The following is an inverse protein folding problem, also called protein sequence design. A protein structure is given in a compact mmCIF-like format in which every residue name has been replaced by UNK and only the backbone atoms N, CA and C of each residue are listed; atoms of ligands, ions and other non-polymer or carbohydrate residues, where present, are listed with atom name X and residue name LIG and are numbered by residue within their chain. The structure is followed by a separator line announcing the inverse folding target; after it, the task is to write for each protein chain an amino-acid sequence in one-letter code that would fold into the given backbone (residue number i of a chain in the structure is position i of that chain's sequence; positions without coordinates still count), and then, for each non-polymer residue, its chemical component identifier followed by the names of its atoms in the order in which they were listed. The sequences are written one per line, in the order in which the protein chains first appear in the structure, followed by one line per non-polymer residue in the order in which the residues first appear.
data_IF_415231760871
#
_entry.id   IF_415231760871
#
_cell.length_a   1.000
_cell.length_b   1.000
_cell.length_c   1.000
_cell.angle_alpha   90.00
_cell.angle_beta   90.00
_cell.angle_gamma   90.00
#
_symmetry.space_group_name_H-M   'P 1'
#
loop_
_entity.id
_entity.type
_entity.pdbx_description
1 polymer ?
#
# COMPACT_ATOMS: atom_id res chain seq x y z
N UNK A 1 11.04 18.05 -15.04
CA UNK A 1 11.95 18.19 -15.53
C UNK A 1 12.00 17.15 -16.39
N UNK A 2 13.56 16.92 -17.82
CA UNK A 2 13.97 15.71 -18.50
C UNK A 2 15.17 15.15 -18.03
N UNK A 3 15.08 13.71 -17.73
CA UNK A 3 16.49 13.64 -17.39
C UNK A 3 16.99 13.06 -18.49
N UNK A 4 18.67 13.20 -18.89
CA UNK A 4 19.23 12.75 -20.22
C UNK A 4 19.38 11.52 -20.20
N UNK A 5 19.31 10.79 -21.21
CA UNK A 5 18.96 9.62 -21.83
C UNK A 5 20.59 8.49 -21.33
N UNK A 6 21.44 8.89 -21.67
CA UNK A 6 22.52 8.59 -21.16
C UNK A 6 22.51 8.56 -19.38
N UNK A 7 22.08 9.23 -18.79
CA UNK A 7 21.90 8.54 -17.16
C UNK A 7 20.85 7.64 -17.07
N UNK A 8 19.40 7.82 -17.85
CA UNK A 8 18.40 6.59 -17.70
C UNK A 8 19.26 5.41 -18.06
N UNK A 9 19.94 5.42 -18.90
CA UNK A 9 20.31 3.76 -19.86
C UNK A 9 21.43 3.46 -18.54
N UNK A 10 22.39 4.55 -18.10
CA UNK A 10 22.99 3.99 -17.09
C UNK A 10 22.44 3.39 -16.00
N UNK A 11 21.60 4.05 -15.44
CA UNK A 11 20.85 3.93 -14.33
C UNK A 11 19.91 2.59 -14.42
N UNK A 12 19.41 1.84 -15.36
CA UNK A 12 19.10 0.40 -16.34
C UNK A 12 19.65 -0.54 -16.40
N UNK A 13 21.18 0.01 -16.66
CA UNK A 13 22.38 -1.17 -16.90
C UNK A 13 22.61 -1.88 -14.61
N UNK A 14 22.06 -0.85 -14.06
CA UNK A 14 22.74 -1.60 -12.76
C UNK A 14 21.59 -2.37 -12.25
N UNK A 15 22.13 -3.11 -11.51
CA UNK A 15 20.70 -4.34 -11.47
C UNK A 15 21.00 -5.00 -9.96
N UNK A 16 20.31 -4.76 -9.01
CA UNK A 16 19.86 -5.17 -7.75
C UNK A 16 19.18 -7.00 -7.69
N UNK A 17 19.87 -7.93 -6.85
CA UNK A 17 19.02 -8.75 -6.70
C UNK A 17 18.15 -8.93 -4.99
N UNK A 18 19.26 -8.11 -4.47
CA UNK A 18 18.73 -8.07 -2.90
C UNK A 18 18.81 -6.22 -2.04
N UNK A 19 18.87 -6.50 -1.09
CA UNK A 19 19.02 -5.20 -0.08
C UNK A 19 20.38 -5.19 0.18
N UNK A 20 21.18 -6.19 0.25
CA UNK A 20 22.69 -6.26 0.37
C UNK A 20 23.29 -5.14 -0.60
N UNK A 21 23.22 -6.11 -1.85
CA UNK A 21 23.60 -5.26 -3.34
C UNK A 21 23.32 -3.63 -3.39
N UNK A 22 22.09 -3.08 -3.10
CA UNK A 22 21.64 -1.87 -3.00
C UNK A 22 22.69 -1.32 -2.15
N UNK A 23 22.39 -1.43 -0.99
CA UNK A 23 23.75 -1.38 0.47
C UNK A 23 25.15 -0.95 -0.13
N UNK A 24 25.71 -2.12 -0.95
CA UNK A 24 26.85 -1.88 -1.39
C UNK A 24 27.11 -0.71 -2.79
N UNK A 25 25.95 -0.64 -3.48
CA UNK A 25 26.01 0.27 -4.43
C UNK A 25 26.09 1.18 -3.97
N UNK A 26 25.31 1.88 -3.16
CA UNK A 26 24.92 3.42 -2.31
C UNK A 26 26.42 3.42 -1.15
N UNK A 27 27.28 2.79 -0.74
CA UNK A 27 28.53 2.53 -0.34
C UNK A 27 29.68 3.11 -1.29
N UNK A 28 29.67 2.17 -2.19
CA UNK A 28 30.30 2.26 -3.03
C UNK A 28 30.73 3.65 -4.00
N UNK A 29 29.50 4.31 -4.44
CA UNK A 29 29.44 5.38 -5.15
C UNK A 29 29.89 6.66 -3.95
N UNK A 30 28.81 6.71 -2.78
CA UNK A 30 28.35 8.23 -1.69
C UNK A 30 29.57 8.11 -0.63
N UNK A 31 29.64 6.80 -0.36
CA UNK A 31 30.49 6.43 1.05
C UNK A 31 29.50 6.24 2.49
N UNK A 32 28.81 6.14 1.65
CA UNK A 32 26.93 6.53 2.99
C UNK A 32 25.89 5.16 2.45
N UNK A 33 25.36 4.92 3.40
CA UNK A 33 24.39 4.01 3.15
C UNK A 33 23.17 4.80 2.92
N UNK A 34 22.28 4.60 1.73
CA UNK A 34 21.03 5.03 1.08
C UNK A 34 20.04 6.19 1.48
N UNK A 35 20.28 5.58 3.44
CA UNK A 35 19.27 6.48 4.03
C UNK A 35 19.93 7.46 4.75
N UNK A 36 20.95 7.41 4.72
CA UNK A 36 21.98 8.36 5.29
C UNK A 36 22.71 9.44 4.52
N UNK A 37 22.51 9.20 3.10
CA UNK A 37 22.99 9.95 1.53
C UNK A 37 21.58 10.63 1.65
N UNK A 38 20.24 10.02 1.87
CA UNK A 38 19.09 10.66 1.27
C UNK A 38 19.10 11.78 1.89
N UNK A 39 18.46 11.61 3.41
CA UNK A 39 18.78 12.45 4.51
C UNK A 39 19.68 13.58 4.35
N UNK A 40 21.31 13.27 4.26
CA UNK A 40 22.18 14.16 4.39
C UNK A 40 21.95 15.19 2.73
N UNK A 41 21.42 14.45 1.67
CA UNK A 41 21.85 15.01 0.43
C UNK A 41 20.37 15.58 -0.37
N UNK A 42 19.04 14.74 -0.17
CA UNK A 42 17.94 14.98 -0.50
C UNK A 42 16.93 15.47 0.25
N UNK A 43 16.58 14.98 1.62
CA UNK A 43 15.28 15.23 2.65
C UNK A 43 15.42 16.88 2.79
N UNK A 44 14.69 16.88 2.78
CA UNK A 44 14.14 18.59 2.97
C UNK A 44 14.62 19.80 1.84
N UNK A 45 14.59 19.41 0.72
CA UNK A 45 15.10 19.79 -0.14
C UNK A 45 14.38 19.77 -1.45
N UNK A 46 14.05 20.99 -2.33
CA UNK A 46 13.02 20.97 -3.48
C UNK A 46 11.78 19.92 -3.35
N UNK A 47 11.48 18.91 -4.19
CA UNK A 47 10.43 18.22 -4.20
C UNK A 47 10.27 17.38 -2.67
N UNK A 48 11.76 17.08 -1.90
CA UNK A 48 11.13 16.42 -0.80
C UNK A 48 11.46 17.51 -0.03
N UNK A 49 10.50 18.67 0.30
CA UNK A 49 11.16 19.74 1.39
C UNK A 49 10.30 19.36 2.75
N UNK A 50 8.88 18.26 2.74
CA UNK A 50 8.30 17.82 3.68
C UNK A 50 8.83 16.58 4.00
N UNK A 51 10.02 15.50 3.39
CA UNK A 51 10.21 14.44 3.63
C UNK A 51 11.84 14.50 4.15
N UNK A 52 11.54 13.51 4.90
CA UNK A 52 13.07 12.82 5.78
C UNK A 52 13.10 11.41 5.95
N UNK A 53 13.86 10.42 6.54
CA UNK A 53 14.38 9.50 6.61
C UNK A 53 14.69 9.60 8.25
N UNK A 54 14.37 8.10 8.83
CA UNK A 54 14.80 7.88 9.99
C UNK A 54 16.20 6.96 9.77
N UNK A 55 17.42 7.19 9.88
CA UNK A 55 18.81 6.69 9.80
C UNK A 55 19.27 5.76 11.15
N UNK A 56 18.65 5.48 11.94
CA UNK A 56 19.07 4.91 12.57
C UNK A 56 19.43 3.72 12.35
N UNK A 57 19.79 2.11 13.45
CA UNK A 57 20.36 1.14 12.64
C UNK A 57 19.04 0.58 12.69
N UNK A 58 17.83 0.38 13.15
CA UNK A 58 16.79 -0.70 13.22
C UNK A 58 16.05 0.05 11.90
N UNK A 59 16.57 1.13 11.66
CA UNK A 59 15.72 1.22 9.86
C UNK A 59 16.58 0.97 9.23
N UNK A 60 17.62 0.71 9.13
CA UNK A 60 18.80 0.45 8.48
C UNK A 60 18.54 -0.99 7.86
N UNK A 61 17.96 -2.05 8.83
CA UNK A 61 18.30 -2.98 9.03
C UNK A 61 16.82 -3.27 8.42
N UNK A 62 15.69 -2.54 8.67
CA UNK A 62 14.69 -2.73 8.06
C UNK A 62 14.69 -2.50 6.18
N UNK A 63 15.22 -1.44 5.77
CA UNK A 63 15.31 -1.22 4.82
C UNK A 63 15.98 -2.01 3.98
N UNK A 64 17.05 -2.84 4.49
CA UNK A 64 17.93 -4.25 3.77
C UNK A 64 16.60 -5.01 3.53
N UNK A 65 15.75 -5.79 4.80
CA UNK A 65 14.83 -6.72 4.70
C UNK A 65 13.89 -6.44 2.88
N UNK A 66 13.28 -5.33 3.70
CA UNK A 66 12.27 -4.72 2.57
C UNK A 66 12.92 -5.61 0.97
N UNK A 67 14.23 -5.14 1.16
CA UNK A 67 14.48 -5.48 -0.49
C UNK A 67 15.07 -6.69 -0.88
N UNK A 68 15.57 -7.15 0.18
CA UNK A 68 15.41 -8.76 0.30
C UNK A 68 14.54 -9.55 -0.27
N UNK A 69 13.11 -8.80 -0.59
CA UNK A 69 11.54 -9.49 -0.74
C UNK A 69 11.72 -8.62 -2.53
N UNK A 70 12.79 -8.67 -3.02
CA UNK A 70 12.36 -8.21 -4.63
C UNK A 70 11.57 -8.95 -5.16
N UNK A 71 11.98 -10.36 -5.33
CA UNK A 71 11.05 -10.99 -6.22
C UNK A 71 9.04 -11.20 -5.72
N UNK A 72 8.95 -10.95 -4.13
CA UNK A 72 7.61 -10.62 -4.04
C UNK A 72 7.32 -9.50 -4.66
N UNK A 73 7.98 -8.55 -4.44
CA UNK A 73 7.39 -7.21 -5.06
C UNK A 73 7.59 -6.66 -6.57
N UNK A 74 8.55 -7.61 -7.51
CA UNK A 74 8.28 -7.03 -9.05
C UNK A 74 8.04 -8.20 -9.78
N UNK A 75 7.93 -9.51 -9.13
CA UNK A 75 7.93 -11.07 -9.36
C UNK A 75 8.93 -11.26 -10.45
N UNK A 76 9.94 -10.45 -10.03
CA UNK A 76 11.28 -10.98 -11.28
C UNK A 76 12.63 -10.85 -10.03
N UNK A 77 13.55 -11.93 -10.63
CA UNK A 77 14.50 -12.49 -9.63
C UNK A 77 15.49 -11.20 -9.30
N UNK A 78 15.43 -9.66 -9.88
CA UNK A 78 16.51 -8.43 -9.92
C UNK A 78 15.76 -7.27 -10.52
N UNK A 79 15.91 -6.12 -9.96
CA UNK A 79 15.59 -4.91 -10.42
C UNK A 79 17.10 -3.97 -10.75
N UNK A 80 16.83 -3.18 -11.34
CA UNK A 80 17.16 -1.76 -11.74
C UNK A 80 17.18 -0.63 -10.90
N UNK A 81 18.31 0.14 -11.03
CA UNK A 81 18.56 1.46 -10.28
C UNK A 81 17.35 2.35 -10.58
N UNK A 82 16.18 2.56 -11.77
CA UNK A 82 15.15 3.17 -11.81
C UNK A 82 14.15 2.79 -11.06
N UNK A 83 13.89 1.53 -10.79
CA UNK A 83 12.75 0.53 -10.29
C UNK A 83 13.31 0.74 -8.94
N UNK A 84 13.99 0.69 -8.62
CA UNK A 84 14.81 1.01 -6.86
C UNK A 84 14.16 2.32 -6.47
N UNK A 85 14.53 3.25 -7.28
CA UNK A 85 14.73 5.06 -6.93
C UNK A 85 12.86 5.29 -7.41
N UNK A 86 12.38 4.58 -8.03
CA UNK A 86 11.08 4.98 -8.02
C UNK A 86 10.04 4.23 -6.85
N UNK A 87 10.32 3.03 -6.38
CA UNK A 87 9.77 2.65 -5.14
C UNK A 87 10.01 2.63 -4.20
N UNK A 88 11.23 3.24 -3.76
CA UNK A 88 11.55 3.49 -2.43
C UNK A 88 11.28 4.94 -2.30
N UNK A 89 11.32 5.99 -3.37
CA UNK A 89 10.06 7.41 -3.63
C UNK A 89 9.27 6.96 -3.05
N UNK A 90 8.55 6.09 -3.30
CA UNK A 90 6.99 5.54 -3.13
C UNK A 90 7.23 5.68 -1.53
N UNK A 91 7.86 4.39 -0.84
CA UNK A 91 7.96 4.37 0.30
C UNK A 91 8.20 5.56 1.07
N UNK A 92 9.21 6.27 0.69
CA UNK A 92 9.78 7.38 1.82
C UNK A 92 8.52 8.48 1.86
N UNK A 93 7.20 8.39 0.69
CA UNK A 93 6.12 9.29 0.66
C UNK A 93 5.32 8.63 1.90
N UNK A 94 4.95 7.60 1.34
CA UNK A 94 3.98 6.84 2.27
C UNK A 94 3.60 6.39 3.69
N UNK A 95 4.85 5.32 3.80
CA UNK A 95 5.39 5.34 5.20
C UNK A 95 5.98 5.98 5.84
N UNK A 96 7.04 6.76 5.12
CA UNK A 96 8.21 7.53 6.13
C UNK A 96 9.42 6.78 6.57
N UNK A 97 9.51 7.62 7.50
CA UNK A 97 10.74 7.83 8.41
C UNK A 97 11.03 6.23 8.92
N UNK A 98 10.02 5.64 9.33
CA UNK A 98 10.23 3.74 9.86
C UNK A 98 10.28 3.01 9.07
N UNK A 99 9.90 3.36 7.76
CA UNK A 99 9.85 1.91 6.75
C UNK A 99 8.76 0.73 7.68
N UNK A 100 7.95 0.82 7.99
CA UNK A 100 6.93 -0.21 8.65
C UNK A 100 5.98 -0.34 7.81
N UNK A 101 5.16 -1.04 7.31
CA UNK A 101 3.59 -1.42 6.59
C UNK A 101 2.67 -0.84 7.89
N UNK A 102 1.98 0.42 7.50
CA UNK A 102 1.05 0.86 8.16
C UNK A 102 -0.79 0.49 7.99
N UNK A 103 -1.14 0.47 8.42
CA UNK A 103 -2.37 0.84 8.21
C UNK A 103 -3.13 2.34 8.25
N UNK A 104 -3.82 2.82 7.45
CA UNK A 104 -4.82 3.44 7.06
C UNK A 104 -5.51 4.40 8.14
N UNK A 105 -5.38 5.33 8.74
CA UNK A 105 -6.12 6.11 10.31
C UNK A 105 -7.00 6.77 9.54
N UNK A 106 -8.09 6.46 10.32
CA UNK A 106 -9.78 6.78 10.07
C UNK A 106 -10.05 7.67 11.09
N UNK A 107 -10.47 9.15 10.89
CA UNK A 107 -11.35 10.23 11.07
C UNK A 107 -10.70 11.42 11.10
N UNK A 108 -11.29 12.26 11.01
CA UNK A 108 -10.99 14.08 10.98
C UNK A 108 -12.65 14.40 11.34
N UNK A 109 -11.96 15.66 11.57
CA UNK A 109 -13.36 16.84 11.85
C UNK A 109 -14.82 16.52 11.99
N UNK A 110 -15.01 16.42 10.55
CA UNK A 110 -16.48 16.07 10.23
C UNK A 110 -17.29 14.42 10.20
N UNK A 111 -16.05 14.19 10.01
CA UNK A 111 -15.81 12.68 9.84
C UNK A 111 -15.18 11.67 10.69
N UNK A 112 -16.14 11.76 12.07
CA UNK A 112 -14.82 11.11 12.60
C UNK A 112 -15.08 9.59 12.54
N UNK A 113 -13.66 9.35 12.98
CA UNK A 113 -13.38 7.43 13.07
C UNK A 113 -14.02 6.63 12.02
N UNK A 114 -14.96 5.92 11.93
CA UNK A 114 -15.56 4.90 10.70
C UNK A 114 -16.33 5.76 9.69
N UNK A 115 -16.57 6.93 10.14
CA UNK A 115 -17.54 7.77 9.24
C UNK A 115 -16.46 8.41 7.91
N UNK A 116 -15.38 8.68 7.98
CA UNK A 116 -14.24 9.01 7.61
C UNK A 116 -13.90 7.68 6.43
N UNK A 117 -14.15 6.01 6.79
CA UNK A 117 -13.63 5.21 5.95
C UNK A 117 -15.17 5.05 4.87
N UNK A 118 -15.64 5.45 5.36
CA UNK A 118 -17.41 5.04 4.32
C UNK A 118 -17.60 6.13 4.25
N UNK A 119 -17.46 7.64 4.30
CA UNK A 119 -17.79 8.67 3.42
C UNK A 119 -17.34 9.14 2.16
N UNK A 120 -18.13 9.54 1.28
CA UNK A 120 -17.44 10.05 0.25
C UNK A 120 -16.80 11.53 1.07
N UNK A 121 -15.78 11.95 0.55
CA UNK A 121 -15.45 13.38 1.19
C UNK A 121 -14.62 14.22 -0.23
N UNK A 122 -15.79 15.05 -0.13
CA UNK A 122 -15.56 16.23 -1.30
C UNK A 122 -14.00 16.59 -1.45
N UNK A 123 -13.01 16.61 -2.59
CA UNK A 123 -11.99 17.18 -2.92
C UNK A 123 -11.12 16.34 -2.43
N UNK A 124 -11.55 15.29 -1.61
CA UNK A 124 -10.39 14.46 -0.30
C UNK A 124 -10.38 13.31 -0.85
N UNK A 125 -11.34 12.33 -0.95
CA UNK A 125 -11.47 10.67 -1.28
C UNK A 125 -12.91 10.09 -1.44
N UNK A 126 -12.80 8.93 -1.90
CA UNK A 126 -13.98 8.36 -2.57
C UNK A 126 -14.81 7.94 -1.30
N UNK A 127 -16.09 6.82 -1.33
CA UNK A 127 -16.29 6.26 -0.48
C UNK A 127 -15.64 5.12 -0.73
N UNK A 128 -15.06 4.54 0.57
CA UNK A 128 -14.77 3.30 0.40
C UNK A 128 -16.21 1.70 0.63
N UNK A 129 -17.16 2.30 0.67
CA UNK A 129 -18.40 1.29 0.80
C UNK A 129 -19.00 1.58 -0.61
N UNK A 130 -18.85 3.02 -1.21
CA UNK A 130 -20.01 3.01 -2.73
C UNK A 130 -18.97 2.76 -4.09
N UNK A 131 -17.69 1.91 -4.12
CA UNK A 131 -16.70 1.43 -4.70
C UNK A 131 -17.33 0.78 -5.39
N UNK A 132 -16.96 0.10 -6.19
CA UNK A 132 -17.01 -1.37 -7.36
C UNK A 132 -16.56 -2.49 -6.96
N UNK A 133 -15.09 -2.09 -5.88
CA UNK A 133 -14.59 -2.91 -5.25
C UNK A 133 -14.52 -3.74 -4.12
N UNK A 134 -15.48 -3.02 -3.32
CA UNK A 134 -15.95 -3.27 -2.05
C UNK A 134 -17.41 -3.69 -2.26
N UNK A 135 -17.87 -4.95 -1.26
CA UNK A 135 -19.16 -4.90 -1.23
C UNK A 135 -19.93 -4.17 0.10
N UNK A 136 -20.83 -3.23 -0.31
CA UNK A 136 -21.44 -2.24 0.38
C UNK A 136 -21.99 -2.44 1.21
N UNK A 137 -21.63 -2.06 2.76
CA UNK A 137 -22.20 -2.74 4.37
C UNK A 137 -23.29 -3.35 4.20
N UNK A 138 -24.71 -2.55 3.37
CA UNK A 138 -25.70 -3.17 3.34
C UNK A 138 -25.86 -4.32 3.25
N UNK A 139 -24.91 -4.69 1.96
CA UNK A 139 -25.18 -6.03 1.36
C UNK A 139 -24.44 -7.23 2.89
N UNK A 140 -23.49 -6.81 2.75
CA UNK A 140 -23.14 -7.68 4.37
C UNK A 140 -23.77 -7.65 5.27
N UNK A 141 -24.58 -6.44 5.81
CA UNK A 141 -25.54 -6.57 6.92
C UNK A 141 -26.82 -7.50 6.64
N UNK A 142 -27.05 -7.42 5.61
CA UNK A 142 -29.28 -7.36 5.51
C UNK A 142 -28.56 -9.28 4.55
N UNK A 143 -27.61 -8.71 3.52
CA UNK A 143 -27.49 -10.05 2.46
C UNK A 143 -27.07 -11.31 3.25
N UNK A 144 -25.62 -11.16 3.46
CA UNK A 144 -24.69 -12.13 3.86
C UNK A 144 -24.70 -12.86 5.05
N UNK A 145 -25.16 -13.98 5.04
CA UNK A 145 -25.07 -15.39 5.88
C UNK A 145 -23.78 -15.40 6.50
N UNK A 146 -22.91 -15.57 5.59
CA UNK A 146 -21.67 -15.82 6.17
C UNK A 146 -20.89 -15.09 7.42
N UNK A 147 -20.88 -14.01 6.58
CA UNK A 147 -20.47 -12.56 7.62
C UNK A 147 -21.64 -12.20 8.92
N UNK A 148 -22.74 -13.07 9.11
CA UNK A 148 -23.08 -12.91 10.70
C UNK A 148 -22.55 -14.19 11.31
N UNK A 149 -22.60 -15.22 10.69
CA UNK A 149 -22.03 -16.25 11.23
C UNK A 149 -20.52 -15.75 11.67
N UNK A 150 -19.88 -15.10 10.89
CA UNK A 150 -18.30 -14.83 11.10
C UNK A 150 -18.19 -13.69 12.50
N UNK A 151 -18.82 -13.17 12.35
CA UNK A 151 -18.74 -11.65 13.24
C UNK A 151 -20.28 -10.98 14.37
N UNK A 152 -21.49 -11.84 14.19
CA UNK A 152 -22.23 -11.49 14.69
C UNK A 152 -22.82 -11.84 16.32
N UNK A 153 -21.34 -11.95 16.35
CA UNK A 153 -21.10 -11.85 17.99
C UNK A 153 -20.39 -10.66 18.82
N UNK A 154 -20.21 -10.05 17.86
CA UNK A 154 -19.04 -8.82 17.94
C UNK A 154 -20.00 -7.25 18.19
N UNK A 155 -19.48 -6.90 19.28
CA UNK A 155 -20.07 -5.46 19.61
C UNK A 155 -20.49 -4.45 18.21
N UNK A 156 -22.23 -3.95 18.72
CA UNK A 156 -22.81 -3.30 17.37
C UNK A 156 -23.24 -4.18 16.66
N UNK A 157 -23.61 -5.54 16.50
CA UNK A 157 -24.12 -6.54 15.29
C UNK A 157 -25.33 -6.56 15.90
N UNK A 158 -26.21 -6.47 17.35
CA UNK A 158 -27.67 -6.22 18.11
C UNK A 158 -27.80 -5.01 17.11
N UNK A 159 -27.43 -3.97 17.79
CA UNK A 159 -27.56 -2.04 17.30
C UNK A 159 -28.40 -2.07 15.73
N UNK A 160 -27.37 -3.03 14.74
CA UNK A 160 -27.63 -3.15 13.64
C UNK A 160 -29.02 -4.03 12.99
N UNK A 161 -28.92 -5.32 13.60
CA UNK A 161 -30.29 -5.85 13.62
C UNK A 161 -31.50 -4.63 14.14
N UNK A 162 -31.54 -4.41 15.36
CA UNK A 162 -32.09 -4.27 15.98
C UNK A 162 -33.09 -2.87 15.17
N UNK A 163 -32.30 -2.13 14.01
CA UNK A 163 -32.99 -1.25 13.27
C UNK A 163 -33.23 -1.14 11.79
N UNK A 164 -34.51 -1.83 11.42
CA UNK A 164 -34.66 -2.84 9.78
C UNK A 164 -35.14 -1.36 9.21
N UNK A 165 -34.62 -2.00 7.87
CA UNK A 165 -35.03 -1.57 6.74
C UNK A 165 -34.01 0.05 6.73
N UNK A 166 -32.38 -0.59 6.87
CA UNK A 166 -31.34 0.29 6.61
C UNK A 166 -30.55 0.07 5.71
N UNK A 167 -30.64 -0.92 4.66
CA UNK A 167 -29.79 -1.41 3.83
C UNK A 167 -29.58 -0.58 2.77
N UNK A 168 -30.77 0.06 2.28
CA UNK A 168 -29.69 1.71 1.01
C UNK A 168 -29.39 2.29 1.67
N UNK A 169 -29.21 2.74 3.13
CA UNK A 169 -28.01 3.43 4.29
C UNK A 169 -27.15 3.14 4.13
N UNK A 170 -26.95 1.90 4.34
CA UNK A 170 -25.80 1.17 4.48
C UNK A 170 -25.15 0.65 3.41
N UNK A 171 -25.90 0.62 2.07
CA UNK A 171 -25.49 1.14 0.50
C UNK A 171 -24.85 2.01 0.11
N UNK A 172 -25.52 3.78 0.72
CA UNK A 172 -24.85 4.71 0.15
C UNK A 172 -23.35 4.99 0.28
N UNK A 173 -23.31 6.49 0.27
CA UNK A 173 -21.82 6.70 0.36
C UNK A 173 -21.77 7.77 1.51
N UNK A 174 -22.88 8.01 2.84
CA UNK A 174 -22.80 8.63 3.78
C UNK A 174 -23.26 7.83 5.34
N UNK A 175 -22.04 8.08 6.10
CA UNK A 175 -21.90 7.49 7.04
C UNK A 175 -23.29 8.03 8.25
N UNK A 176 -24.16 6.90 8.85
CA UNK A 176 -25.37 7.06 9.55
C UNK A 176 -24.75 7.19 10.97
N UNK A 177 -24.15 8.60 11.52
CA UNK A 177 -23.62 9.06 12.24
C UNK A 177 -24.89 9.56 13.34
N UNK A 178 -25.83 9.55 13.29
CA UNK A 178 -26.86 9.74 14.44
C UNK A 178 -27.58 8.33 14.72
N UNK A 179 -27.39 7.11 13.99
CA UNK A 179 -27.78 6.47 14.56
C UNK A 179 -26.80 4.93 14.93
N UNK A 180 -25.47 5.15 14.48
CA UNK A 180 -24.23 4.25 14.60
C UNK A 180 -23.16 5.02 15.35
N UNK A 181 -22.32 4.27 15.56
CA UNK A 181 -20.94 5.24 16.62
C UNK A 181 -20.18 5.23 15.51
N UNK A 182 -19.43 5.99 15.86
CA UNK A 182 -18.67 6.43 14.98
C UNK A 182 -16.61 6.00 15.50
N UNK A 183 -17.13 5.33 16.78
CA UNK A 183 -15.56 5.15 17.69
C UNK A 183 -15.00 3.58 16.51
N UNK A 184 -14.01 3.95 16.98
CA UNK A 184 -12.82 2.81 16.76
C UNK A 184 -12.60 1.68 17.56
N UNK A 185 -13.08 2.02 19.09
CA UNK A 185 -13.08 1.01 19.56
C UNK A 185 -14.06 -0.17 19.47
N UNK A 186 -13.31 -1.76 19.16
CA UNK A 186 -13.74 -3.09 18.89
C UNK A 186 -15.20 -3.00 19.71
N UNK A 187 -15.06 -2.84 21.29
CA UNK A 187 -16.12 -3.10 22.35
C UNK A 187 -17.44 -2.08 21.97
N UNK A 188 -17.69 -0.93 20.85
CA UNK A 188 -18.76 -0.44 20.24
C UNK A 188 -19.31 -0.47 19.22
N UNK A 189 -18.29 -0.72 18.05
CA UNK A 189 -17.96 -1.04 16.50
C UNK A 189 -17.85 -2.10 16.10
N UNK A 190 -17.07 -3.20 16.49
CA UNK A 190 -16.50 -4.36 16.19
C UNK A 190 -16.88 -5.00 15.07
N UNK A 191 -18.24 -5.35 15.08
CA UNK A 191 -19.20 -5.78 13.82
C UNK A 191 -18.99 -4.81 12.67
N UNK A 192 -19.21 -3.76 12.51
CA UNK A 192 -19.36 -2.63 11.93
C UNK A 192 -17.99 -2.34 10.93
N UNK A 193 -17.08 -2.53 11.99
CA UNK A 193 -15.57 -2.37 11.61
C UNK A 193 -15.10 -3.49 10.80
N UNK A 194 -15.93 -5.09 10.84
CA UNK A 194 -15.33 -6.25 9.62
C UNK A 194 -16.11 -6.11 8.40
N UNK A 195 -17.68 -5.04 8.17
CA UNK A 195 -17.14 -4.64 6.95
C UNK A 195 -16.05 -4.12 5.88
N UNK A 196 -16.34 -4.28 4.46
CA UNK A 196 -15.50 -4.10 3.77
C UNK A 196 -14.99 -2.68 3.93
N UNK A 197 -15.35 -1.68 3.87
CA UNK A 197 -15.25 -0.18 3.94
C UNK A 197 -14.05 -0.26 5.01
N UNK A 198 -14.09 -0.48 6.24
CA UNK A 198 -12.85 -0.10 6.85
C UNK A 198 -12.36 -1.35 7.13
N UNK A 199 -12.45 -2.67 6.98
CA UNK A 199 -11.52 -3.79 6.66
C UNK A 199 -10.53 -3.72 6.14
N UNK A 200 -10.80 -3.05 4.49
CA UNK A 200 -10.26 -2.82 3.45
C UNK A 200 -9.91 -1.78 3.28
N UNK A 201 -9.60 -0.72 4.09
CA UNK A 201 -8.91 0.29 4.10
C UNK A 201 -7.53 0.05 3.73
N UNK A 202 -6.23 1.30 3.37
CA UNK A 202 -4.93 1.39 3.17
C UNK A 202 -4.52 0.86 4.17
N UNK A 203 -3.45 -0.44 3.64
CA UNK A 203 -2.20 -0.93 4.71
C UNK A 203 -1.37 -1.41 3.73
N UNK A 204 -0.26 -1.47 4.35
CA UNK A 204 1.17 -2.02 3.90
C UNK A 204 1.99 -0.77 3.31
N UNK A 205 2.95 -0.78 2.61
CA UNK A 205 3.75 0.55 2.01
C UNK A 205 3.40 1.05 0.60
N UNK A 206 2.28 0.64 0.19
CA UNK A 206 2.03 1.80 -0.81
C UNK A 206 0.19 1.68 -0.36
N UNK A 207 -0.42 1.67 0.91
CA UNK A 207 -1.61 1.64 1.30
C UNK A 207 -2.60 0.96 0.23
N UNK A 208 -2.48 -0.03 0.47
CA UNK A 208 -3.29 -1.35 -0.67
C UNK A 208 -4.67 -1.48 -0.03
N UNK A 209 -5.80 -0.50 -0.76
CA UNK A 209 -7.25 -0.87 -0.47
C UNK A 209 -7.87 -1.51 -1.41
N UNK A 210 -9.24 -2.06 -0.66
CA UNK A 210 -10.11 -2.41 -2.21
C UNK A 210 -10.29 -3.95 -2.06
N UNK A 211 -11.48 -4.47 -1.60
CA UNK A 211 -11.61 -6.02 -1.56
C UNK A 211 -10.78 -6.84 -2.72
N UNK A 212 -11.01 -6.80 -3.42
CA UNK A 212 -10.69 -7.23 -4.97
C UNK A 212 -8.87 -7.27 -4.43
N UNK A 213 -8.13 -6.55 -4.02
CA UNK A 213 -6.78 -6.55 -4.11
C UNK A 213 -5.93 -7.70 -2.37
N UNK A 214 -7.58 -7.56 -1.71
CA UNK A 214 -7.26 -8.32 -0.65
C UNK A 214 -7.35 -9.83 -0.74
N UNK A 215 -8.42 -10.18 -1.99
CA UNK A 215 -8.70 -11.30 -2.48
C UNK A 215 -7.85 -11.99 -3.01
N UNK A 216 -6.51 -11.31 -3.85
CA UNK A 216 -5.19 -11.88 -4.52
C UNK A 216 -4.27 -12.25 -3.36
N UNK A 217 -4.17 -11.37 -2.05
CA UNK A 217 -3.31 -11.71 -1.35
C UNK A 217 -4.13 -12.86 -0.28
N UNK A 218 -5.07 -13.40 -0.41
CA UNK A 218 -5.98 -14.55 0.25
C UNK A 218 -5.29 -15.77 -0.71
N UNK A 219 -5.39 -15.63 -1.81
CA UNK A 219 -4.33 -16.19 -3.30
C UNK A 219 -3.40 -16.75 -3.01
N UNK A 220 -2.69 -15.62 -2.57
CA UNK A 220 -1.10 -15.48 -2.39
C UNK A 220 -0.91 -16.53 -0.77
N UNK A 221 -1.64 -16.28 0.03
CA UNK A 221 -1.59 -16.38 1.95
C UNK A 221 -1.88 -18.65 0.80
N UNK A 222 -3.21 -19.06 0.68
CA UNK A 222 -3.54 -20.26 0.18
C UNK A 222 -2.57 -21.07 0.01
N UNK A 223 -1.72 -20.11 -1.33
CA UNK A 223 -0.75 -20.75 -2.04
C UNK A 223 1.01 -20.96 -1.48
N UNK A 224 0.92 -20.15 -0.73
CA UNK A 224 2.23 -19.96 0.39
C UNK A 224 2.82 -20.98 0.50
N UNK A 225 4.50 -21.08 0.10
CA UNK A 225 5.25 -22.29 0.18
C UNK A 225 6.14 -22.11 1.03
N UNK A 226 6.55 -20.82 1.76
CA UNK A 226 7.66 -20.59 2.71
C UNK A 226 7.29 -21.10 3.94
N UNK A 227 7.90 -20.53 4.98
CA UNK A 227 8.51 -21.12 6.36
C UNK A 227 7.62 -19.99 7.65
N UNK A 228 7.04 -19.17 6.91
CA UNK A 228 6.55 -18.34 8.07
C UNK A 228 5.21 -18.77 9.16
N UNK A 229 5.50 -18.49 9.62
CA UNK A 229 4.69 -19.37 10.67
C UNK A 229 2.80 -18.94 10.95
N UNK A 230 2.86 -17.50 10.52
CA UNK A 230 1.52 -16.74 10.78
C UNK A 230 1.13 -17.37 9.67
N UNK A 231 1.57 -17.03 8.11
CA UNK A 231 1.47 -17.59 7.03
C UNK A 231 0.65 -18.74 7.08
N UNK A 232 1.73 -20.02 7.29
CA UNK A 232 1.68 -21.22 7.73
C UNK A 232 -0.47 -21.44 8.48
N UNK A 233 -0.34 -20.87 9.58
CA UNK A 233 -1.70 -20.85 10.46
C UNK A 233 -2.53 -20.06 9.61
N UNK A 234 -2.43 -18.98 8.91
CA UNK A 234 -3.79 -18.35 7.86
C UNK A 234 -4.37 -19.47 6.39
N UNK A 235 -3.18 -20.19 6.06
CA UNK A 235 -3.09 -21.21 4.41
C UNK A 235 -3.98 -22.12 5.15
N UNK A 236 -3.57 -22.70 6.50
CA UNK A 236 -4.28 -23.83 6.91
C UNK A 236 -5.73 -23.09 7.45
N UNK A 237 -6.35 -22.18 7.62
CA UNK A 237 -6.72 -22.00 8.19
C UNK A 237 -8.37 -21.67 7.06
N UNK A 238 -7.11 -21.19 5.58
CA UNK A 238 -8.17 -20.58 4.37
C UNK A 238 -8.35 -21.87 3.52
N UNK A 239 -7.49 -23.08 3.65
CA UNK A 239 -7.16 -23.92 2.09
C UNK A 239 -8.19 -24.41 1.74
N UNK A 240 -9.79 -24.65 2.64
CA UNK A 240 -10.78 -25.27 1.71
C UNK A 240 -11.92 -23.62 1.48
N UNK A 241 -11.89 -22.21 1.27
CA UNK A 241 -12.27 -21.43 1.39
C UNK A 241 -11.93 -20.97 0.09
N UNK A 242 -13.39 -20.75 -0.62
CA UNK A 242 -13.00 -19.59 -1.58
C UNK A 242 -12.57 -17.96 -1.38
N UNK A 243 -11.83 -17.60 -2.07
CA UNK A 243 -10.63 -16.37 -1.47
C UNK A 243 -11.84 -15.10 -1.26
N UNK A 244 -13.07 -15.37 -1.79
CA UNK A 244 -14.21 -14.16 -1.84
C UNK A 244 -14.74 -14.13 -0.22
N UNK A 245 -15.21 -16.07 -0.03
CA UNK A 245 -15.43 -16.30 1.10
C UNK A 245 -14.89 -15.92 2.79
N UNK A 246 -12.99 -15.99 2.06
CA UNK A 246 -12.62 -15.59 3.03
C UNK A 246 -12.28 -13.75 3.65
N UNK A 247 -12.47 -12.90 2.36
CA UNK A 247 -12.43 -11.52 2.60
C UNK A 247 -13.54 -11.46 3.55
N UNK A 248 -15.12 -12.03 3.34
CA UNK A 248 -16.32 -12.05 3.94
C UNK A 248 -16.24 -11.98 5.11
N UNK A 249 -15.30 -13.47 5.66
CA UNK A 249 -15.02 -14.65 6.73
C UNK A 249 -13.66 -14.18 8.00
N UNK A 250 -13.12 -13.14 7.32
CA UNK A 250 -11.58 -12.79 8.07
C UNK A 250 -11.62 -11.91 8.57
N UNK A 251 -11.49 -11.59 9.70
CA UNK A 251 -11.45 -10.03 10.38
C UNK A 251 -10.29 -8.81 10.00
N UNK A 252 -10.91 -7.71 10.61
CA UNK A 252 -9.60 -6.77 10.60
C UNK A 252 -8.55 -7.15 11.42
N UNK A 253 -8.62 -7.88 12.14
CA UNK A 253 -7.47 -7.87 13.19
C UNK A 253 -6.32 -9.21 11.86
N UNK A 254 -7.08 -10.09 11.12
CA UNK A 254 -6.49 -10.53 10.57
C UNK A 254 -4.97 -10.09 10.07
N UNK A 255 -5.66 -8.68 9.69
CA UNK A 255 -5.32 -8.04 8.32
C UNK A 255 -3.99 -7.43 8.93
N UNK A 256 -4.17 -6.90 9.95
CA UNK A 256 -3.04 -6.43 11.01
C UNK A 256 -2.20 -7.02 11.52
N UNK A 257 -2.41 -8.33 11.74
CA UNK A 257 -1.65 -9.54 11.60
C UNK A 257 -0.52 -9.75 10.68
N UNK A 258 -1.23 -10.52 9.03
CA UNK A 258 -0.66 -10.59 8.40
C UNK A 258 0.15 -9.31 7.97
N UNK A 259 0.24 -8.17 7.51
CA UNK A 259 1.15 -7.18 7.03
C UNK A 259 2.31 -6.36 8.42
N UNK A 260 1.64 -7.10 9.52
CA UNK A 260 2.67 -6.65 10.80
C UNK A 260 3.23 -7.76 11.48
N UNK A 261 3.29 -8.80 10.82
CA UNK A 261 3.69 -10.12 11.76
C UNK A 261 4.07 -11.52 10.90
N UNK A 262 4.60 -11.07 9.91
CA UNK A 262 4.91 -11.79 8.66
C UNK A 262 6.11 -11.13 8.35
N UNK A 263 7.40 -10.60 8.54
CA UNK A 263 8.47 -10.61 8.53
C UNK A 263 8.53 -9.94 7.53
N UNK A 264 7.17 -8.83 6.89
CA UNK A 264 7.25 -7.63 5.63
C UNK A 264 6.23 -9.09 4.43
N UNK A 265 7.11 -9.83 4.50
CA UNK A 265 6.57 -10.63 3.11
C UNK A 265 4.97 -10.96 2.17
N UNK A 266 4.13 -10.21 3.77
CA UNK A 266 2.86 -9.90 3.06
C UNK A 266 2.59 -8.30 2.75
N UNK A 267 3.28 -7.75 3.21
CA UNK A 267 3.42 -6.44 3.02
C UNK A 267 4.20 -6.20 1.72
N UNK A 268 5.45 -6.36 1.74
CA UNK A 268 6.19 -6.87 -0.07
C UNK A 268 5.18 -7.52 -1.26
N UNK A 269 4.60 -8.27 -0.56
CA UNK A 269 4.22 -8.94 -1.91
C UNK A 269 2.83 -8.13 -2.68
N UNK A 270 2.13 -7.81 -1.72
CA UNK A 270 1.13 -7.33 -1.85
C UNK A 270 1.13 -5.83 -2.96
N UNK A 271 2.71 -5.44 -3.28
CA UNK A 271 2.78 -4.58 -4.03
C UNK A 271 3.10 -5.23 -5.20
N UNK A 272 3.25 -6.46 -5.44
CA UNK A 272 3.56 -7.08 -6.68
C UNK A 272 2.12 -7.82 -7.32
N UNK A 273 1.46 -7.84 -6.23
CA UNK A 273 -0.10 -8.13 -6.45
C UNK A 273 -0.84 -6.94 -7.23
N UNK A 274 -0.63 -5.98 -6.81
CA UNK A 274 -0.93 -4.65 -6.42
C UNK A 274 -0.26 -3.65 -8.23
N UNK A 275 1.00 -3.81 -7.95
CA UNK A 275 1.46 -3.77 -10.12
C UNK A 275 0.95 -4.64 -10.86
N UNK A 276 0.75 -5.87 -10.49
CA UNK A 276 0.05 -7.11 -11.65
C UNK A 276 -1.29 -6.50 -12.09
N UNK A 277 -2.17 -6.07 -10.88
CA UNK A 277 -3.45 -6.21 -11.39
C UNK A 277 -3.71 -4.51 -11.84
N UNK A 278 -2.46 -3.74 -11.23
CA UNK A 278 -2.61 -2.13 -12.46
C UNK A 278 -1.92 -2.29 -13.62
N UNK A 279 -1.77 -3.46 -14.20
CA UNK A 279 -0.92 -3.45 -15.33
C UNK A 279 0.40 -3.49 -15.21
N UNK A 280 0.99 -3.96 -14.44
CA UNK A 280 2.66 -4.14 -14.62
C UNK A 280 3.15 -2.63 -14.25
N UNK A 281 2.51 -1.61 -13.46
CA UNK A 281 3.20 -0.26 -13.38
C UNK A 281 4.78 -0.15 -12.77
N UNK A 282 5.07 -0.98 -12.41
CA UNK A 282 6.88 -1.09 -11.98
C UNK A 282 7.80 -1.68 -12.88
N UNK A 283 7.12 -1.70 -14.23
CA UNK A 283 8.13 -1.91 -15.46
C UNK A 283 8.32 -0.54 -16.02
N UNK A 284 9.37 -0.13 -15.63
CA UNK A 284 9.85 1.26 -16.12
C UNK A 284 10.61 1.40 -17.50
N UNK A 285 10.27 2.77 -18.36
CA UNK A 285 11.57 2.47 -19.30
C UNK A 285 12.77 3.08 -19.03
N UNK A 286 13.54 2.37 -20.17
CA UNK A 286 14.69 2.92 -20.23
C UNK A 286 14.87 3.88 -20.92
N UNK A 287 13.96 4.60 -21.70
CA UNK A 287 14.06 5.91 -22.64
C UNK A 287 13.57 7.22 -21.86
N UNK A 288 14.14 8.15 -21.80
CA UNK A 288 14.46 9.11 -21.12
C UNK A 288 12.65 9.71 -21.31
N UNK A 289 12.48 10.42 -22.06
CA UNK A 289 11.42 10.59 -23.02
C UNK A 289 10.37 9.99 -22.23
N UNK A 290 9.99 8.67 -22.33
CA UNK A 290 9.05 7.71 -21.74
C UNK A 290 8.94 7.63 -20.43
N UNK A 291 10.28 7.56 -19.89
CA UNK A 291 10.31 7.09 -18.20
C UNK A 291 9.58 8.90 -17.59
N UNK A 292 9.97 10.14 -18.02
CA UNK A 292 9.63 11.19 -17.44
C UNK A 292 8.66 11.97 -17.94
N UNK A 293 7.71 11.38 -18.92
CA UNK A 293 6.63 11.64 -19.58
C UNK A 293 5.44 11.87 -18.33
N UNK A 294 5.06 13.83 -18.76
CA UNK A 294 3.87 13.85 -18.05
C UNK A 294 2.74 13.33 -18.03
N UNK A 295 2.12 12.85 -18.79
CA UNK A 295 1.46 12.15 -19.23
C UNK A 295 1.55 10.70 -18.68
N UNK A 296 0.78 9.90 -18.01
CA UNK A 296 1.02 8.39 -17.51
C UNK A 296 0.59 7.66 -18.48
N UNK A 297 1.66 6.84 -18.79
CA UNK A 297 2.13 6.02 -20.03
C UNK A 297 2.72 4.95 -19.56
N UNK A 298 2.62 3.51 -20.25
CA UNK A 298 3.49 2.50 -19.95
C UNK A 298 4.48 3.06 -19.51
N UNK A 299 5.35 2.15 -19.00
CA UNK A 299 7.18 2.83 -18.45
C UNK A 299 7.29 4.06 -17.58
N UNK A 300 6.22 4.98 -17.81
CA UNK A 300 6.33 6.10 -16.56
C UNK A 300 6.24 6.33 -15.68
N UNK A 301 7.17 7.22 -14.99
CA UNK A 301 6.75 7.57 -13.28
C UNK A 301 5.63 7.98 -13.33
N UNK A 302 5.04 8.74 -14.15
CA UNK A 302 4.12 9.63 -13.81
C UNK A 302 2.51 8.27 -13.87
N UNK A 303 2.57 7.19 -15.11
CA UNK A 303 1.73 6.02 -14.69
C UNK A 303 1.77 5.26 -13.51
N UNK A 304 3.00 5.04 -12.75
CA UNK A 304 3.05 4.54 -11.36
C UNK A 304 2.58 5.00 -10.17
N UNK A 305 3.31 6.74 -9.95
CA UNK A 305 2.69 7.87 -8.97
C UNK A 305 1.01 7.49 -9.46
N UNK A 306 0.50 7.58 -10.30
CA UNK A 306 -1.00 7.79 -10.40
C UNK A 306 -1.50 6.92 -9.87
N UNK A 307 -1.22 4.92 -10.36
CA UNK A 307 -1.56 3.84 -10.31
C UNK A 307 -2.00 3.29 -9.18
N UNK A 308 -0.46 4.22 -7.84
CA UNK A 308 -0.85 3.84 -6.32
C UNK A 308 -1.48 4.90 -5.40
N UNK A 309 -1.79 6.04 -6.19
CA UNK A 309 -2.15 7.19 -5.08
C UNK A 309 -3.61 7.58 -6.04
N UNK A 310 -3.73 7.00 -7.06
CA UNK A 310 -4.96 7.63 -7.66
C UNK A 310 -5.28 9.30 -7.91
N UNK A 311 -4.04 10.33 -7.99
CA UNK A 311 -4.54 11.17 -7.88
C UNK A 311 -3.29 12.17 -8.85
N UNK A 312 -3.89 12.88 -10.08
CA UNK A 312 -3.00 13.57 -11.00
C UNK A 312 -1.94 14.55 -10.40
N UNK A 313 -2.18 15.30 -9.77
CA UNK A 313 -1.19 16.34 -8.71
C UNK A 313 -0.09 15.18 -8.40
N UNK A 314 -0.30 14.52 -7.45
CA UNK A 314 0.27 13.65 -6.51
C UNK A 314 1.08 13.05 -7.77
N UNK A 315 1.10 12.28 -8.48
CA UNK A 315 1.94 11.36 -10.17
C UNK A 315 2.77 12.27 -10.44
N UNK A 316 2.86 14.04 -10.88
CA UNK A 316 3.26 14.71 -11.30
C UNK A 316 4.70 14.99 -10.15
N UNK A 317 4.33 15.08 -9.29
CA UNK A 317 5.38 15.47 -7.60
C UNK A 317 5.81 14.12 -7.79
N UNK A 318 5.42 12.94 -7.69
CA UNK A 318 6.50 11.75 -7.33
C UNK A 318 7.01 11.58 -8.97
N UNK A 319 6.82 12.30 -10.15
CA UNK A 319 8.00 12.23 -11.22
C UNK A 319 9.14 12.73 -10.70
N UNK A 320 8.65 14.08 -10.16
CA UNK A 320 9.71 15.34 -10.05
C UNK A 320 10.46 14.62 -8.87
N UNK A 321 9.91 14.04 -7.97
CA UNK A 321 11.00 13.46 -6.60
C UNK A 321 11.75 12.17 -7.37
N UNK A 322 11.60 11.26 -7.94
CA UNK A 322 12.10 10.28 -8.62
C UNK A 322 13.53 11.79 -9.38
N UNK A 323 13.00 12.19 -10.45
CA UNK A 323 13.77 12.70 -11.80
C UNK A 323 14.98 13.10 -10.17
N UNK A 324 14.51 14.42 -9.33
CA UNK A 324 15.61 14.90 -8.12
C UNK A 324 16.49 13.63 -8.30
N UNK A 325 16.37 12.56 -7.35
CA UNK A 325 16.76 11.84 -6.87
C UNK A 325 17.77 10.56 -7.40
N UNK A 326 17.52 10.84 -9.06
CA UNK A 326 18.32 10.33 -9.92
C UNK A 326 19.05 11.11 -10.48
N UNK A 327 19.07 12.57 -11.00
CA UNK A 327 20.03 13.52 -11.17
C UNK A 327 20.86 13.95 -10.02
N UNK A 328 20.46 13.53 -8.76
CA UNK A 328 21.38 13.93 -7.54
C UNK A 328 22.78 12.82 -7.54
N UNK A 329 22.08 11.30 -7.57
CA UNK A 329 22.84 10.26 -8.27
C UNK A 329 23.88 10.17 -9.38
N UNK A 330 23.15 11.03 -10.15
CA UNK A 330 24.17 11.34 -11.75
C UNK A 330 25.34 11.98 -11.25
N UNK A 331 25.03 12.67 -10.48
CA UNK A 331 26.35 14.05 -10.35
C UNK A 331 27.31 13.81 -9.32
N UNK A 332 27.14 12.34 -8.34
CA UNK A 332 27.85 11.63 -7.45
C UNK A 332 28.53 10.88 -8.72
N UNK A 333 28.29 10.55 -9.94
CA UNK A 333 28.71 9.27 -11.02
C UNK A 333 29.67 9.87 -11.55
N UNK A 334 29.59 11.15 -12.08
CA UNK A 334 29.85 12.07 -13.15
C UNK A 334 29.58 11.82 -14.73
N UNK A 335 27.91 11.67 -14.07
CA UNK A 335 27.73 11.77 -15.82
C UNK A 335 26.44 12.47 -15.95
#
# INVERSE_FOLDING_TARGET
MSLANSLVSSAAAVQFANGTEILHFFERLTKQHFLDWFHSTCARRQFWANKEMNTSEPVKERFARIWDWIPLMFDEPSINLLQFSALMSILINEVGDDLLPVTELCGRDEYPGLAYAFSAIPGVKRSYNAGEENRPAGKLFFDDPDFWSAHGSLAGADLVRAIPNLQETWNGAVYPQNLFPTSLEPDRSGFIQQADFYKFRGRGFIQITWRSNYRDIVGFVQNYSGADPTLLRYKAAWATKDPDTVCTTSTNEDWDELFGSTNLIVACRAIGLHNRAGGNYLELSADANVLTAASPQQGSLCRMGLRISGSKPYALLFRERVVQLLTTLGYERGV
#
